data_IF_852614347572
#
_entry.id   IF_852614347572
#
_cell.length_a   1.000
_cell.length_b   1.000
_cell.length_c   1.000
_cell.angle_alpha   90.00
_cell.angle_beta   90.00
_cell.angle_gamma   90.00
#
_symmetry.space_group_name_H-M   'P 1'
#
loop_
_entity.id
_entity.type
_entity.pdbx_description
1 polymer ?
#
# COMPACT_ATOMS: atom_id res chain seq x y z
N UNK A 1 -11.63 22.18 21.73
CA UNK A 1 -11.93 21.07 20.84
C UNK A 1 -12.96 20.90 19.82
N UNK A 2 -12.32 21.33 18.63
CA UNK A 2 -13.09 21.09 17.43
C UNK A 2 -13.63 19.81 16.84
N UNK A 3 -15.14 20.18 16.57
CA UNK A 3 -15.45 18.75 16.56
C UNK A 3 -15.06 18.45 14.98
N UNK A 4 -14.34 17.52 14.32
CA UNK A 4 -13.57 17.66 12.85
C UNK A 4 -15.07 17.26 11.71
N UNK A 5 -15.36 18.24 10.86
CA UNK A 5 -16.54 17.73 10.16
C UNK A 5 -16.31 16.73 9.48
N UNK A 6 -17.59 15.75 9.65
CA UNK A 6 -17.23 14.56 9.11
C UNK A 6 -17.46 14.18 7.62
N UNK A 7 -16.57 13.65 7.11
CA UNK A 7 -16.81 13.44 5.09
C UNK A 7 -17.97 13.63 4.93
N UNK A 8 -18.86 14.01 3.76
CA UNK A 8 -19.47 13.79 3.52
C UNK A 8 -19.98 12.12 3.17
N UNK A 9 -21.50 11.75 3.12
CA UNK A 9 -21.80 10.64 3.31
C UNK A 9 -21.39 9.94 1.98
N UNK A 10 -21.53 10.72 0.86
CA UNK A 10 -21.51 10.29 -0.51
C UNK A 10 -19.58 10.38 -0.79
N UNK A 11 -18.57 10.77 -0.14
CA UNK A 11 -17.42 10.82 0.08
C UNK A 11 -16.57 9.40 0.51
N UNK A 12 -17.76 8.87 1.57
CA UNK A 12 -16.97 7.57 2.36
C UNK A 12 -17.77 6.29 1.74
N UNK A 13 -18.89 6.61 0.91
CA UNK A 13 -19.44 5.80 0.00
C UNK A 13 -18.43 5.64 -1.04
N UNK A 14 -17.63 6.61 -1.97
CA UNK A 14 -17.21 6.27 -3.11
C UNK A 14 -15.84 5.59 -2.55
N UNK A 15 -15.37 6.09 -1.20
CA UNK A 15 -13.94 5.79 -0.65
C UNK A 15 -14.22 4.07 -0.27
N UNK A 16 -15.36 3.53 0.18
CA UNK A 16 -15.31 2.38 0.50
C UNK A 16 -15.74 1.55 -1.06
N UNK A 17 -16.34 1.67 -1.73
CA UNK A 17 -16.71 1.19 -2.97
C UNK A 17 -15.57 0.82 -4.07
N UNK A 18 -14.35 2.07 -4.01
CA UNK A 18 -13.31 2.17 -4.92
C UNK A 18 -12.42 1.48 -3.50
N UNK A 19 -12.36 0.74 -2.57
CA UNK A 19 -11.43 0.14 -1.82
C UNK A 19 -11.99 -1.49 -2.24
N UNK A 20 -12.90 -1.74 -2.10
CA UNK A 20 -13.76 -3.23 -2.53
C UNK A 20 -13.49 -3.65 -4.05
N UNK A 21 -13.67 -2.36 -4.67
CA UNK A 21 -13.27 -2.86 -6.07
C UNK A 21 -11.93 -3.12 -6.75
N UNK A 22 -10.99 -2.47 -5.93
CA UNK A 22 -9.98 -2.50 -6.02
C UNK A 22 -9.15 -3.76 -5.26
N UNK A 23 -9.73 -3.91 -4.17
CA UNK A 23 -9.13 -5.28 -3.66
C UNK A 23 -9.65 -6.39 -4.22
N UNK A 24 -11.25 -6.35 -4.77
CA UNK A 24 -11.14 -7.65 -5.05
C UNK A 24 -10.49 -7.51 -6.68
N UNK A 25 -10.38 -6.79 -7.59
CA UNK A 25 -9.59 -6.74 -9.14
C UNK A 25 -7.93 -7.07 -8.69
N UNK A 26 -7.31 -6.23 -7.56
CA UNK A 26 -6.07 -6.75 -7.29
C UNK A 26 -5.84 -8.69 -6.59
N UNK A 27 -7.11 -9.14 -6.05
CA UNK A 27 -7.26 -10.50 -6.04
C UNK A 27 -6.92 -11.18 -7.04
N UNK A 28 -7.90 -11.16 -7.81
CA UNK A 28 -8.56 -11.41 -9.38
C UNK A 28 -7.47 -11.17 -10.24
N UNK A 29 -7.13 -10.19 -9.99
CA UNK A 29 -6.13 -9.91 -11.53
C UNK A 29 -4.68 -10.19 -11.36
N UNK A 30 -3.96 -10.48 -10.28
CA UNK A 30 -2.30 -10.33 -10.15
C UNK A 30 -1.85 -11.56 -10.95
N UNK A 31 -2.27 -12.68 -10.99
CA UNK A 31 -1.82 -13.79 -12.53
C UNK A 31 -2.52 -13.18 -13.74
N UNK A 32 -2.75 -12.56 -14.23
CA UNK A 32 -3.72 -11.82 -15.17
C UNK A 32 -2.42 -10.57 -15.19
N UNK A 33 -2.28 -10.25 -15.04
CA UNK A 33 -1.24 -8.85 -14.64
C UNK A 33 0.05 -9.43 -15.17
N UNK A 34 0.42 -10.77 -13.79
CA UNK A 34 2.24 -10.53 -13.89
C UNK A 34 1.75 -12.35 -13.98
N UNK A 35 1.78 -12.85 -15.38
CA UNK A 35 1.54 -14.17 -15.40
C UNK A 35 3.08 -15.03 -14.76
N UNK A 36 2.46 -16.52 -14.43
CA UNK A 36 3.44 -16.96 -13.78
C UNK A 36 4.07 -17.45 -15.15
N UNK A 37 5.82 -17.37 -15.41
CA UNK A 37 6.82 -17.81 -16.23
C UNK A 37 6.76 -19.09 -16.53
N UNK A 38 6.65 -19.67 -17.84
CA UNK A 38 7.21 -21.47 -18.16
C UNK A 38 8.08 -21.79 -17.24
N UNK A 39 7.75 -22.71 -16.44
CA UNK A 39 9.03 -23.34 -15.65
C UNK A 39 8.93 -23.11 -14.35
N UNK A 40 7.82 -21.94 -14.13
CA UNK A 40 8.09 -20.97 -12.30
C UNK A 40 7.96 -22.39 -11.58
N UNK A 41 8.40 -22.37 -10.08
CA UNK A 41 8.40 -22.92 -9.10
C UNK A 41 6.99 -22.88 -8.45
N UNK A 42 6.35 -23.91 -8.37
CA UNK A 42 4.93 -23.96 -7.72
C UNK A 42 5.19 -24.14 -6.10
N UNK A 43 4.99 -23.41 -4.74
CA UNK A 43 4.73 -24.32 -3.76
C UNK A 43 4.12 -25.77 -3.58
N UNK A 44 4.46 -26.05 -2.53
CA UNK A 44 3.82 -27.20 -2.44
C UNK A 44 2.23 -27.15 -1.87
N UNK A 45 1.67 -28.35 -1.76
CA UNK A 45 -0.05 -28.04 -1.61
C UNK A 45 -0.31 -27.33 -0.16
N UNK A 46 0.35 -27.92 0.57
CA UNK A 46 0.63 -27.59 2.20
C UNK A 46 1.05 -26.41 2.22
N UNK A 47 1.43 -25.20 1.43
CA UNK A 47 1.95 -23.87 1.43
C UNK A 47 1.16 -23.08 0.95
N UNK A 48 0.23 -23.90 0.05
CA UNK A 48 -0.81 -22.82 -0.33
C UNK A 48 -2.03 -22.24 0.08
N UNK A 49 -2.40 -22.29 1.40
CA UNK A 49 -3.35 -21.35 2.27
C UNK A 49 -2.46 -19.97 2.62
N UNK A 50 -0.86 -20.40 2.79
CA UNK A 50 -0.10 -19.60 3.69
C UNK A 50 -0.39 -17.84 2.36
N UNK A 51 0.22 -18.42 0.87
CA UNK A 51 0.44 -17.52 0.32
C UNK A 51 -0.86 -17.23 -0.26
N UNK A 52 -1.97 -17.45 -0.01
CA UNK A 52 -3.59 -17.57 -0.21
C UNK A 52 -3.90 -16.06 0.81
N UNK A 53 -4.09 -16.20 2.50
CA UNK A 53 -4.01 -15.73 3.22
C UNK A 53 -3.20 -14.18 2.44
N UNK A 54 -1.95 -14.86 2.22
CA UNK A 54 -1.08 -13.08 2.11
C UNK A 54 -1.52 -12.53 1.16
N UNK A 55 -1.86 -13.48 0.00
CA UNK A 55 -3.26 -12.43 -1.26
C UNK A 55 -3.79 -11.51 -0.96
N UNK A 56 -5.03 -12.27 0.07
CA UNK A 56 -6.08 -11.77 0.67
C UNK A 56 -5.84 -10.04 1.51
N UNK A 57 -4.54 -10.64 2.15
CA UNK A 57 -4.29 -9.66 3.28
C UNK A 57 -3.48 -8.44 2.55
N UNK A 58 -2.63 -8.61 1.12
CA UNK A 58 -2.51 -7.48 0.28
C UNK A 58 -3.66 -6.75 -0.56
N UNK A 59 -4.45 -7.67 -1.27
CA UNK A 59 -5.39 -6.95 -1.82
C UNK A 59 -6.08 -6.22 -0.69
N UNK A 60 -6.38 -6.76 0.22
CA UNK A 60 -7.58 -5.54 0.63
C UNK A 60 -6.41 -4.33 1.41
N UNK A 61 -5.17 -4.79 1.70
CA UNK A 61 -4.33 -3.35 2.02
C UNK A 61 -4.24 -2.29 0.36
N UNK A 62 -4.20 -2.90 -0.61
CA UNK A 62 -4.00 -2.35 -1.55
C UNK A 62 -5.37 -1.53 -2.03
N UNK A 63 -6.45 -1.79 -1.51
CA UNK A 63 -7.63 -1.20 -1.82
C UNK A 63 -8.38 -0.53 -0.71
N UNK A 64 -7.78 -0.71 0.52
CA UNK A 64 -7.31 0.24 1.45
C UNK A 64 -6.74 1.35 1.13
N UNK A 65 -4.98 1.40 0.21
CA UNK A 65 -4.68 2.09 -0.28
C UNK A 65 -5.38 3.06 -1.14
N UNK A 66 -6.21 2.86 -1.96
CA UNK A 66 -6.82 3.25 -3.11
C UNK A 66 -7.92 4.13 -2.45
N UNK A 67 -8.58 3.66 -1.92
CA UNK A 67 -9.18 4.91 -0.87
C UNK A 67 -8.68 5.56 0.05
N UNK A 68 -7.46 5.50 0.73
CA UNK A 68 -6.92 6.64 0.87
C UNK A 68 -6.04 7.32 -0.26
N UNK A 69 -5.87 7.35 -1.32
CA UNK A 69 -5.17 8.00 -2.18
C UNK A 69 -6.19 9.07 -2.67
N UNK A 70 -8.07 8.41 -2.83
CA UNK A 70 -9.01 9.51 -2.62
C UNK A 70 -8.95 10.33 -1.83
N UNK A 71 -9.48 10.38 -0.46
CA UNK A 71 -9.50 10.68 0.50
C UNK A 71 -8.35 11.30 1.53
N UNK A 72 -7.25 10.68 1.77
CA UNK A 72 -6.69 10.95 2.42
C UNK A 72 -5.41 12.48 1.84
N UNK A 73 -5.12 12.92 1.03
CA UNK A 73 -4.80 14.38 1.18
C UNK A 73 -5.04 15.29 2.23
N UNK A 74 -6.39 15.31 1.63
CA UNK A 74 -7.16 16.43 2.52
C UNK A 74 -7.38 16.26 4.28
N UNK A 75 -7.06 15.22 4.60
CA UNK A 75 -6.96 15.11 6.29
C UNK A 75 -5.12 15.45 6.65
N UNK A 76 -4.35 14.57 5.43
CA UNK A 76 -2.89 15.11 6.00
C UNK A 76 -2.81 16.75 5.60
N UNK A 77 -3.28 17.60 5.02
CA UNK A 77 -3.29 18.99 4.78
C UNK A 77 -3.76 19.68 5.83
N UNK A 78 -4.61 19.08 7.02
CA UNK A 78 -5.65 19.84 8.14
C UNK A 78 -4.06 19.77 8.95
N UNK A 79 -3.83 18.55 8.82
CA UNK A 79 -2.74 18.21 10.51
C UNK A 79 -1.36 18.52 10.42
N UNK A 80 -0.34 19.13 9.00
CA UNK A 80 0.48 18.95 8.56
C UNK A 80 0.67 20.82 8.77
N UNK A 81 2.17 20.61 8.57
CA UNK A 81 2.82 22.16 9.40
C UNK A 81 2.79 22.93 7.55
N UNK A 82 3.15 22.31 7.16
CA UNK A 82 3.44 22.31 5.78
C UNK A 82 2.73 21.70 4.91
N UNK A 83 2.60 22.29 3.23
CA UNK A 83 2.39 21.47 2.08
C UNK A 83 2.94 20.37 1.83
N UNK A 84 4.19 20.34 2.29
CA UNK A 84 5.50 19.20 1.78
C UNK A 84 5.56 18.08 2.96
N UNK A 85 5.54 18.26 4.11
CA UNK A 85 4.93 17.76 5.13
C UNK A 85 3.79 16.92 4.62
N UNK A 86 2.55 17.57 4.18
CA UNK A 86 1.36 16.91 3.78
C UNK A 86 1.82 16.02 2.64
N UNK A 87 2.08 16.17 1.92
CA UNK A 87 2.57 15.65 0.78
C UNK A 87 3.64 14.47 1.30
N UNK A 88 4.39 14.55 2.17
CA UNK A 88 5.56 13.38 2.11
C UNK A 88 4.64 12.51 2.94
N UNK A 89 3.72 12.72 3.94
CA UNK A 89 2.45 11.76 4.46
C UNK A 89 2.39 10.98 3.92
N UNK A 90 1.15 11.41 2.99
CA UNK A 90 0.36 11.24 2.02
C UNK A 90 0.86 10.09 1.36
N UNK A 91 1.93 10.29 0.30
CA UNK A 91 2.88 9.77 -0.14
C UNK A 91 3.54 8.01 0.12
N UNK A 92 3.59 8.57 1.63
CA UNK A 92 4.30 7.69 2.46
C UNK A 92 2.93 6.62 2.61
N UNK A 93 2.23 7.14 3.28
CA UNK A 93 1.10 5.78 3.31
C UNK A 93 0.53 5.75 2.47
N UNK A 94 0.08 5.72 1.41
CA UNK A 94 -0.25 5.43 0.18
C UNK A 94 1.04 4.60 -0.78
N UNK A 95 2.26 4.58 -0.57
CA UNK A 95 3.00 3.71 -0.90
C UNK A 95 3.37 2.73 -0.07
N UNK A 96 2.67 2.89 1.33
CA UNK A 96 2.82 1.39 2.10
C UNK A 96 2.23 0.46 1.95
N UNK A 97 0.94 1.12 1.55
CA UNK A 97 -0.52 0.54 1.21
C UNK A 97 -0.48 -0.29 -0.24
N UNK A 98 -0.26 0.52 -0.82
CA UNK A 98 -0.49 0.17 -2.36
C UNK A 98 0.68 -1.14 -2.97
N UNK A 99 2.10 -0.81 -2.58
CA UNK A 99 3.52 -1.39 -3.00
C UNK A 99 3.53 -2.64 -2.55
N UNK A 100 3.04 -3.12 -1.60
CA UNK A 100 2.69 -5.30 -1.40
C UNK A 100 2.49 -5.66 -2.64
N UNK A 101 0.78 -5.46 -3.10
CA UNK A 101 1.10 -6.31 -4.22
C UNK A 101 1.41 -6.24 -5.56
N UNK A 102 1.93 -5.27 -6.01
CA UNK A 102 2.62 -5.29 -7.04
C UNK A 102 4.16 -5.98 -6.72
N UNK A 103 4.80 -5.70 -5.62
CA UNK A 103 6.14 -6.14 -5.05
C UNK A 103 5.87 -7.73 -4.65
N UNK A 104 5.33 -8.32 -4.47
CA UNK A 104 5.34 -9.75 -4.24
C UNK A 104 4.54 -11.03 -5.24
N UNK A 105 3.91 -9.82 -6.56
CA UNK A 105 3.54 -10.53 -7.85
C UNK A 105 5.25 -10.18 -8.27
N UNK A 106 5.41 -9.20 -8.15
CA UNK A 106 7.13 -8.95 -9.11
C UNK A 106 8.01 -10.24 -8.56
N UNK A 107 7.98 -10.42 -7.42
CA UNK A 107 8.81 -11.78 -6.77
C UNK A 107 8.44 -12.80 -7.80
N UNK A 108 7.33 -13.18 -8.02
CA UNK A 108 6.74 -14.15 -8.10
C UNK A 108 7.03 -14.76 -9.91
N UNK A 109 7.63 -13.77 -10.52
CA UNK A 109 7.38 -13.63 -11.65
C UNK A 109 9.02 -13.52 -12.34
N UNK A 110 9.66 -13.26 -11.43
CA UNK A 110 11.34 -12.86 -11.58
C UNK A 110 12.04 -14.06 -11.81
N UNK A 111 12.75 -14.52 -12.51
CA UNK A 111 13.52 -15.54 -12.50
C UNK A 111 14.70 -15.45 -11.91
N UNK A 112 14.67 -16.61 -10.73
CA UNK A 112 15.02 -16.91 -9.54
C UNK A 112 16.78 -16.69 -9.81
N UNK A 113 17.03 -16.63 -10.73
CA UNK A 113 18.94 -16.09 -11.46
C UNK A 113 19.13 -14.98 -11.35
N UNK A 114 18.00 -14.08 -11.97
CA UNK A 114 18.27 -12.35 -11.86
C UNK A 114 18.80 -12.03 -10.93
N UNK A 115 19.57 -11.92 -10.31
CA UNK A 115 19.86 -11.24 -8.67
C UNK A 115 19.83 -9.34 -9.15
N UNK A 116 20.14 -8.86 -10.39
CA UNK A 116 19.89 -7.84 -11.12
C UNK A 116 18.64 -7.42 -11.24
N UNK A 117 17.30 -8.23 -11.68
CA UNK A 117 16.46 -8.12 -11.30
C UNK A 117 15.77 -8.36 -9.96
N UNK A 118 16.32 -9.10 -9.09
CA UNK A 118 15.86 -8.92 -7.57
C UNK A 118 16.51 -7.77 -7.00
N UNK A 119 17.69 -7.59 -7.03
CA UNK A 119 18.12 -6.13 -6.62
C UNK A 119 17.40 -5.03 -6.72
N UNK A 120 16.83 -5.09 -7.86
CA UNK A 120 16.20 -3.60 -8.15
C UNK A 120 14.61 -3.73 -7.67
N UNK A 121 14.09 -4.86 -7.77
CA UNK A 121 12.50 -5.08 -6.62
C UNK A 121 12.95 -4.61 -5.29
N UNK A 122 14.04 -5.21 -4.26
CA UNK A 122 14.18 -4.97 -3.60
C UNK A 122 14.56 -3.40 -2.90
N UNK A 123 15.61 -2.51 -4.06
CA UNK A 123 15.51 -1.38 -3.26
C UNK A 123 14.43 -0.95 -4.26
N UNK A 124 13.31 -1.01 -4.67
CA UNK A 124 12.34 -0.10 -5.51
C UNK A 124 11.09 -0.26 -4.55
N UNK A 125 11.50 -1.06 -3.37
CA UNK A 125 10.65 -1.74 -2.89
C UNK A 125 10.79 -0.84 -1.14
N UNK A 126 11.96 -1.47 -0.80
CA UNK A 126 11.64 -0.98 0.72
C UNK A 126 12.77 0.08 0.81
N UNK A 127 13.43 0.81 -0.07
CA UNK A 127 14.32 2.10 0.32
C UNK A 127 12.78 2.73 0.88
N UNK A 128 11.97 3.20 -0.31
CA UNK A 128 11.05 3.51 -0.36
C UNK A 128 9.62 3.63 1.26
N UNK A 129 9.96 2.32 1.06
CA UNK A 129 8.87 1.56 2.44
C UNK A 129 9.59 1.99 3.96
N UNK A 130 10.68 2.27 3.83
CA UNK A 130 11.78 2.84 5.31
C UNK A 130 11.50 4.34 5.66
N UNK A 131 11.68 4.79 4.11
CA UNK A 131 11.54 6.51 4.00
C UNK A 131 10.35 6.60 4.42
N UNK A 132 8.88 6.12 3.79
CA UNK A 132 7.61 6.20 4.35
C UNK A 132 7.53 5.92 6.06
N UNK A 133 7.97 5.08 6.59
CA UNK A 133 7.97 4.97 7.82
C UNK A 133 8.60 5.50 8.97
N UNK A 134 9.72 6.00 8.26
CA UNK A 134 10.33 7.12 9.29
C UNK A 134 9.50 8.57 8.46
N UNK A 135 9.00 9.03 7.91
CA UNK A 135 8.08 10.05 7.66
C UNK A 135 6.75 10.17 8.54
N UNK A 136 6.29 8.61 8.98
CA UNK A 136 4.98 8.57 9.55
C UNK A 136 5.55 9.01 10.63
N UNK A 137 6.81 8.64 11.59
CA UNK A 137 7.47 8.19 12.51
C UNK A 137 7.75 9.67 13.28
N UNK A 138 8.03 10.29 11.92
CA UNK A 138 8.43 11.78 12.68
C UNK A 138 7.69 12.77 12.59
N UNK A 139 6.30 12.80 11.57
CA UNK A 139 5.26 13.44 12.04
C UNK A 139 4.39 12.79 13.10
N UNK A 140 4.11 11.39 13.73
CA UNK A 140 3.53 11.26 14.58
C UNK A 140 4.25 12.31 16.03
N UNK A 141 5.62 11.78 16.17
CA UNK A 141 6.81 12.44 17.27
C UNK A 141 6.16 14.01 17.29
N UNK A 142 5.74 14.77 16.33
CA UNK A 142 6.14 15.95 16.27
C UNK A 142 4.54 16.64 16.70
N UNK A 143 3.36 15.67 16.04
CA UNK A 143 2.37 15.83 16.34
C UNK A 143 2.21 15.41 18.30
N UNK A 144 2.60 14.85 18.73
CA UNK A 144 2.89 14.69 20.03
C UNK A 144 3.63 15.61 20.69
N UNK A 145 4.47 16.42 20.94
CA UNK A 145 5.09 17.34 20.87
C UNK A 145 3.67 18.94 20.93
N UNK A 146 2.99 18.91 20.11
CA UNK A 146 2.20 20.42 19.80
C UNK A 146 1.15 19.79 20.87
N UNK A 147 1.01 18.48 21.45
CA UNK A 147 -0.77 18.03 22.06
C UNK A 147 -0.02 18.15 23.26
N UNK A 148 0.94 18.88 24.07
CA UNK A 148 1.47 18.49 25.13
C UNK A 148 1.82 20.80 25.43
#
# INVERSE_FOLDING_TARGET
>A
MTTLPTPARATRITAASAAGIAALAAFALGRVIWPDPPGAMTPSADLLPYFLILSVVESLLFGAGVAYAIVGLPAARRTAKSAGQAWALYVSVCFMLLSWWPHDNLHRVLDHHDFAGLARIEYLFHVPLMAGAACVALYTLQARREAR
#
